data_IF_939218180393
#
_entry.id   IF_939218180393
#
_cell.length_a   1.000
_cell.length_b   1.000
_cell.length_c   1.000
_cell.angle_alpha   90.00
_cell.angle_beta   90.00
_cell.angle_gamma   90.00
#
_symmetry.space_group_name_H-M   'P 1'
#
loop_
_entity.id
_entity.type
_entity.pdbx_description
1 polymer ?
#
# COMPACT_ATOMS: atom_id res chain seq x y z
N UNK A 1 16.31 8.03 13.95
CA UNK A 1 15.38 7.03 13.43
C UNK A 1 16.49 6.73 12.27
N UNK A 2 15.72 4.79 12.49
CA UNK A 2 16.33 5.14 10.93
C UNK A 2 15.76 5.53 9.85
N UNK A 3 16.32 6.13 8.91
CA UNK A 3 16.14 6.98 7.81
C UNK A 3 15.23 5.89 7.07
N UNK A 4 14.14 5.80 6.95
CA UNK A 4 13.23 4.89 6.38
C UNK A 4 13.74 5.09 4.69
N UNK A 5 14.19 3.89 3.92
CA UNK A 5 15.24 3.31 2.92
C UNK A 5 14.22 3.56 2.18
N UNK A 6 14.44 3.71 0.58
CA UNK A 6 13.47 3.87 -0.49
C UNK A 6 12.61 3.01 -0.60
N UNK A 7 12.95 1.75 -0.91
CA UNK A 7 12.40 0.60 -0.44
C UNK A 7 10.80 0.51 0.32
N UNK A 8 10.91 0.92 1.71
CA UNK A 8 10.14 1.33 2.93
C UNK A 8 9.15 2.56 2.21
N UNK A 9 9.64 3.77 1.98
CA UNK A 9 8.86 4.46 1.53
C UNK A 9 7.95 4.11 0.22
N UNK A 10 8.31 3.72 -0.66
CA UNK A 10 8.25 2.58 -1.72
C UNK A 10 6.84 1.96 -1.38
N UNK A 11 7.02 1.63 -0.70
CA UNK A 11 6.00 0.30 -0.07
C UNK A 11 5.03 0.95 0.50
N UNK A 12 5.00 2.00 1.85
CA UNK A 12 4.28 2.67 1.94
C UNK A 12 3.11 3.46 1.34
N UNK A 13 3.72 4.21 0.18
CA UNK A 13 3.23 4.98 -0.97
C UNK A 13 2.22 3.87 -1.87
N UNK A 14 2.92 2.67 -1.72
CA UNK A 14 1.79 1.50 -2.90
C UNK A 14 0.73 1.63 -2.04
N UNK A 15 0.82 1.34 -0.61
CA UNK A 15 0.05 0.81 -0.06
C UNK A 15 -1.24 1.96 0.31
N UNK A 16 -0.66 3.05 0.50
CA UNK A 16 -1.16 4.34 0.53
C UNK A 16 -2.35 4.74 -0.89
N UNK A 17 -1.46 5.01 -2.00
CA UNK A 17 -2.26 4.74 -2.87
C UNK A 17 -3.08 3.69 -3.13
N UNK A 18 -3.24 1.96 -2.87
CA UNK A 18 -4.23 1.39 -3.09
C UNK A 18 -5.39 1.82 -2.23
N UNK A 19 -5.16 2.35 -1.29
CA UNK A 19 -5.91 2.33 0.13
C UNK A 19 -7.04 4.03 -0.51
N UNK A 20 -5.86 4.33 -1.30
CA UNK A 20 -7.03 5.66 -1.48
C UNK A 20 -8.14 5.32 -2.94
N UNK A 21 -7.50 4.37 -3.94
CA UNK A 21 -8.00 4.02 -4.85
C UNK A 21 -9.35 3.36 -4.52
N UNK A 22 -9.10 2.45 -3.16
CA UNK A 22 -9.94 1.88 -3.36
C UNK A 22 -11.21 2.51 -2.22
N UNK A 23 -11.34 3.30 -1.50
CA UNK A 23 -11.87 4.69 -1.00
C UNK A 23 -12.39 4.73 -1.93
N UNK A 24 -11.86 5.67 -3.18
CA UNK A 24 -12.38 6.21 -4.18
C UNK A 24 -13.78 5.58 -5.26
N UNK A 25 -13.26 4.18 -5.06
CA UNK A 25 -14.30 3.06 -5.89
C UNK A 25 -15.45 2.61 -4.73
N UNK A 26 -15.65 3.02 -3.35
CA UNK A 26 -16.44 2.92 -2.52
C UNK A 26 -16.27 1.57 -1.83
N UNK A 27 -15.10 0.90 -2.05
CA UNK A 27 -14.90 -0.43 -1.00
C UNK A 27 -14.65 0.49 0.52
N UNK A 28 -15.45 -0.73 1.05
CA UNK A 28 -15.35 -0.82 2.97
C UNK A 28 -14.33 -1.68 3.04
N UNK A 29 -13.17 -0.90 4.34
CA UNK A 29 -11.93 -1.87 4.34
C UNK A 29 -12.41 -3.52 4.02
N UNK A 30 -13.24 -4.37 4.89
CA UNK A 30 -13.50 -5.79 5.24
C UNK A 30 -14.25 -6.25 3.73
N UNK A 31 -14.30 -5.34 3.11
CA UNK A 31 -14.90 -5.45 1.73
C UNK A 31 -13.43 -5.95 0.98
N UNK A 32 -13.26 -4.67 1.03
CA UNK A 32 -11.53 -4.56 0.38
C UNK A 32 -10.82 -6.20 0.48
N UNK A 33 -10.50 -6.38 1.56
CA UNK A 33 -9.69 -6.91 2.27
C UNK A 33 -10.29 -8.22 1.74
N UNK A 34 -11.04 -8.82 1.94
CA UNK A 34 -12.26 -10.40 1.38
C UNK A 34 -11.94 -9.86 -0.11
N UNK A 35 -12.11 -9.27 -0.67
CA UNK A 35 -11.20 -9.25 -2.43
C UNK A 35 -10.32 -9.64 -2.39
N UNK A 36 -9.09 -9.31 -1.89
CA UNK A 36 -7.84 -9.60 -1.70
C UNK A 36 -7.76 -10.62 -1.69
N UNK A 37 -8.27 -11.62 -0.82
CA UNK A 37 -7.87 -13.15 -0.11
C UNK A 37 -9.34 -13.65 0.49
N UNK A 38 -10.14 -14.34 -1.13
CA UNK A 38 -10.82 -14.63 -0.96
C UNK A 38 -11.15 -15.95 -0.27
N UNK A 39 -10.19 -16.58 -0.24
CA UNK A 39 -10.10 -18.46 0.91
C UNK A 39 -9.59 -17.78 2.40
N UNK A 40 -9.56 -16.56 2.93
CA UNK A 40 -9.44 -16.02 4.08
C UNK A 40 -10.75 -15.97 4.48
N UNK A 41 -11.16 -16.12 5.87
CA UNK A 41 -12.21 -15.87 6.59
C UNK A 41 -12.22 -14.38 6.58
N UNK A 42 -13.37 -14.05 6.67
CA UNK A 42 -13.65 -12.35 6.05
C UNK A 42 -12.80 -11.43 6.92
N UNK A 43 -12.71 -11.81 8.51
CA UNK A 43 -12.08 -11.19 9.62
C UNK A 43 -10.25 -11.28 9.98
N UNK A 44 -10.14 -12.36 9.45
CA UNK A 44 -8.64 -12.38 9.17
C UNK A 44 -8.11 -11.39 7.77
N UNK A 45 -8.93 -11.53 6.91
CA UNK A 45 -8.81 -11.02 5.78
C UNK A 45 -8.46 -9.76 6.19
N UNK A 46 -9.62 -8.40 6.98
CA UNK A 46 -9.89 -7.68 7.59
C UNK A 46 -8.42 -7.22 8.91
N UNK A 47 -8.02 -8.21 9.57
CA UNK A 47 -6.89 -8.20 10.34
C UNK A 47 -5.65 -8.07 9.62
N UNK A 48 -5.47 -8.83 8.00
CA UNK A 48 -4.02 -8.61 7.70
C UNK A 48 -4.00 -7.41 6.73
N UNK A 49 -4.91 -6.83 5.94
CA UNK A 49 -4.81 -5.71 5.44
C UNK A 49 -4.61 -4.33 6.82
N UNK A 50 -5.42 -4.63 7.87
CA UNK A 50 -5.16 -3.41 9.23
C UNK A 50 -3.89 -3.53 9.26
N UNK A 51 -3.41 -4.59 9.71
CA UNK A 51 -1.47 -4.73 9.79
C UNK A 51 -0.79 -4.65 8.78
N UNK A 52 -0.76 -4.46 7.28
CA UNK A 52 -0.49 -4.03 6.03
C UNK A 52 -0.71 -1.95 6.35
N UNK A 53 -1.88 -1.94 6.76
CA UNK A 53 -2.22 -0.33 6.52
C UNK A 53 -1.25 -0.03 7.39
N UNK A 54 -1.54 -0.28 8.94
CA UNK A 54 -1.26 1.08 10.14
C UNK A 54 -0.12 0.20 11.11
N UNK A 55 -0.06 -0.83 11.07
CA UNK A 55 1.30 -1.72 11.69
C UNK A 55 2.44 -0.75 11.36
N UNK A 56 2.70 -0.97 10.30
CA UNK A 56 4.17 -0.70 9.51
C UNK A 56 4.50 1.16 9.66
N UNK A 57 3.11 2.05 9.49
CA UNK A 57 3.74 3.51 9.15
C UNK A 57 3.75 3.86 11.36
N UNK A 58 3.17 3.28 12.40
CA UNK A 58 3.61 3.80 13.22
C UNK A 58 4.98 3.25 13.85
N UNK A 59 5.08 1.80 13.52
CA UNK A 59 6.51 0.85 14.11
C UNK A 59 7.54 1.07 13.35
N UNK A 60 7.79 2.23 12.09
CA UNK A 60 8.78 2.20 11.31
C UNK A 60 9.41 0.33 10.67
N UNK A 61 8.68 -0.22 10.70
CA UNK A 61 8.31 -1.57 10.22
C UNK A 61 7.78 -1.97 8.50
N UNK A 62 8.84 -2.61 7.73
CA UNK A 62 8.40 -2.97 7.00
C UNK A 62 7.03 -3.48 6.83
N UNK A 63 5.90 -3.14 5.52
CA UNK A 63 4.79 -3.79 5.65
C UNK A 63 4.60 -5.06 4.77
N UNK A 64 5.52 -5.68 4.57
CA UNK A 64 5.99 -7.23 4.18
C UNK A 64 4.77 -7.27 3.03
N UNK A 65 4.40 -6.14 2.23
CA UNK A 65 3.38 -6.49 0.85
C UNK A 65 4.67 -7.26 0.02
N UNK A 66 4.00 -8.71 -0.25
CA UNK A 66 4.90 -9.75 -1.13
C UNK A 66 4.10 -9.02 -2.47
N UNK A 67 5.23 -9.60 -4.10
CA UNK A 67 4.24 -9.48 -5.34
C UNK A 67 3.14 -9.80 -5.31
N UNK A 68 3.10 -11.13 -5.01
CA UNK A 68 1.51 -11.58 -4.60
C UNK A 68 0.39 -11.03 -4.53
N UNK A 69 0.67 -10.17 -3.28
CA UNK A 69 -0.29 -9.07 -2.73
C UNK A 69 -0.43 -8.14 -3.22
N UNK A 70 0.45 -7.48 -3.69
CA UNK A 70 0.30 -6.36 -4.96
C UNK A 70 -0.16 -6.51 -5.87
N UNK A 71 0.06 -7.43 -6.57
CA UNK A 71 -0.84 -8.38 -7.94
C UNK A 71 -2.44 -8.19 -7.61
N UNK A 72 -2.87 -8.73 -6.46
CA UNK A 72 -4.42 -9.36 -5.86
C UNK A 72 -4.43 -7.77 -5.71
N UNK A 73 -4.07 -6.70 -4.76
CA UNK A 73 -4.17 -5.20 -5.15
C UNK A 73 -4.66 -4.80 -6.17
N UNK A 74 -3.84 -4.74 -7.69
CA UNK A 74 -3.83 -4.32 -8.79
C UNK A 74 -5.29 -5.13 -9.72
N UNK A 75 -5.51 -6.54 -9.32
CA UNK A 75 -6.71 -7.25 -10.02
C UNK A 75 -8.15 -6.63 -8.84
N UNK A 76 -7.59 -6.34 -8.00
CA UNK A 76 -9.23 -5.77 -6.75
C UNK A 76 -9.76 -4.38 -7.00
N UNK A 77 -8.56 -3.79 -7.49
CA UNK A 77 -8.75 -2.67 -8.55
C UNK A 77 -9.02 -2.88 -10.11
N UNK A 78 -8.97 -3.76 -10.65
CA UNK A 78 -9.00 -3.82 -11.86
C UNK A 78 -7.48 -3.03 -13.13
N UNK A 79 -6.70 -2.65 -12.14
CA UNK A 79 -5.53 -1.23 -12.74
C UNK A 79 -4.40 -2.75 -12.84
N UNK A 80 -3.17 -1.89 -13.67
CA UNK A 80 -2.35 -2.62 -13.65
C UNK A 80 -1.29 -2.55 -12.78
N UNK A 81 -0.74 -3.69 -12.45
CA UNK A 81 0.42 -3.42 -11.08
C UNK A 81 1.67 -2.46 -11.32
N UNK A 82 2.04 -2.80 -12.74
CA UNK A 82 2.94 -1.94 -12.93
C UNK A 82 2.95 -0.62 -12.98
N UNK A 83 1.43 -0.08 -13.81
CA UNK A 83 1.08 1.54 -13.43
C UNK A 83 1.28 1.78 -12.05
N UNK A 84 0.64 1.10 -10.49
CA UNK A 84 0.04 1.21 -9.44
C UNK A 84 1.91 1.64 -8.76
N UNK A 85 2.53 0.84 -9.39
CA UNK A 85 3.93 0.66 -9.17
C UNK A 85 4.52 1.99 -9.35
N UNK A 86 4.79 2.56 -10.95
CA UNK A 86 5.48 3.62 -11.34
C UNK A 86 4.78 5.01 -10.39
N UNK A 87 3.14 4.89 -10.42
CA UNK A 87 2.75 6.07 -9.75
C UNK A 87 3.43 6.45 -8.14
N UNK A 88 3.73 4.89 -7.86
CA UNK A 88 4.30 5.34 -5.85
C UNK A 88 5.86 5.73 -5.83
N UNK A 89 6.37 4.73 -7.41
CA UNK A 89 7.49 5.41 -7.37
C UNK A 89 7.77 6.78 -7.26
N UNK A 90 7.06 7.46 -8.38
CA UNK A 90 6.77 9.34 -8.65
C UNK A 90 6.44 9.63 -7.39
N UNK A 91 5.88 9.32 -6.34
CA UNK A 91 4.84 10.12 -5.30
C UNK A 91 6.00 10.12 -4.57
N UNK A 92 6.94 9.04 -4.14
CA UNK A 92 8.24 8.86 -3.45
C UNK A 92 9.88 10.15 -3.76
N UNK A 93 9.84 10.02 -5.08
CA UNK A 93 10.75 10.84 -5.82
C UNK A 93 10.23 12.18 -5.95
N UNK A 94 8.97 12.88 -5.76
CA UNK A 94 8.61 13.51 -5.11
C UNK A 94 9.33 14.31 -4.26
N UNK A 95 8.26 13.62 -3.15
CA UNK A 95 8.55 13.63 -1.73
C UNK A 95 10.56 13.91 -1.49
N UNK A 96 11.10 13.09 -2.14
CA UNK A 96 13.01 13.47 -1.88
C UNK A 96 13.52 14.66 -2.79
N UNK A 97 12.58 15.62 -3.96
CA UNK A 97 13.07 16.34 -4.69
C UNK A 97 12.30 17.81 -3.56
N UNK A 98 11.46 17.34 -3.00
CA UNK A 98 10.85 18.65 -2.02
C UNK A 98 11.41 18.74 -0.61
N UNK A 99 11.98 17.87 -0.28
CA UNK A 99 13.09 17.40 1.01
C UNK A 99 13.90 18.64 0.56
N UNK A 100 14.70 18.65 -0.43
CA UNK A 100 15.99 19.26 -0.53
C UNK A 100 15.78 20.66 -1.07
N UNK A 101 14.42 21.12 -0.34
CA UNK A 101 13.78 22.85 -1.13
C UNK A 101 14.26 23.25 -0.21
N UNK A 102 14.07 22.63 0.91
CA UNK A 102 13.47 23.02 2.55
C UNK A 102 15.07 23.83 3.16
N UNK A 103 16.28 23.33 2.69
CA UNK A 103 17.44 24.22 3.09
C UNK A 103 18.17 25.53 2.57
#
# INVERSE_FOLDING_TARGET
MPQDDFPQRFERAYVALVNERAMLRGYKKGEFAAKLWPWMKPKVAATRWNAIREKAVHTGKPQSVTIADALRMADALGEDVGYLMVIAKESVRKEFSDAGKKE
#
